data_IF_940269825750
#
_entry.id   IF_940269825750
#
_cell.length_a   1.000
_cell.length_b   1.000
_cell.length_c   1.000
_cell.angle_alpha   90.00
_cell.angle_beta   90.00
_cell.angle_gamma   90.00
#
_symmetry.space_group_name_H-M   'P 1'
#
loop_
_entity.id
_entity.type
_entity.pdbx_description
1 polymer ?
#
# COMPACT_ATOMS: atom_id res chain seq x y z
N UNK A 1 63.75 -33.00 -0.13
CA UNK A 1 63.19 -31.79 1.08
C UNK A 1 62.84 -30.58 0.47
N UNK A 2 63.22 -30.16 -0.56
CA UNK A 2 62.67 -28.82 -0.84
C UNK A 2 61.30 -28.49 -1.39
N UNK A 3 60.54 -29.89 -1.70
CA UNK A 3 59.43 -29.58 -2.50
C UNK A 3 58.24 -29.27 -1.76
N UNK A 4 58.56 -29.88 -0.42
CA UNK A 4 57.80 -30.00 1.01
C UNK A 4 56.82 -28.67 0.96
N UNK A 5 58.67 -27.60 1.22
CA UNK A 5 57.56 -26.56 2.14
C UNK A 5 56.52 -25.50 0.69
N UNK A 6 57.18 -25.66 -0.39
CA UNK A 6 56.22 -24.94 -1.45
C UNK A 6 54.83 -25.24 -1.45
N UNK A 7 54.69 -26.93 -1.21
CA UNK A 7 53.01 -26.86 -1.49
C UNK A 7 52.54 -26.31 -0.20
N UNK A 8 53.35 -26.39 0.82
CA UNK A 8 52.38 -26.19 2.16
C UNK A 8 51.95 -24.47 2.53
N UNK A 9 52.87 -23.77 1.66
CA UNK A 9 52.51 -22.30 1.18
C UNK A 9 51.53 -22.25 0.25
N UNK A 10 51.34 -23.09 -0.96
CA UNK A 10 50.36 -22.71 -1.85
C UNK A 10 49.16 -22.96 -1.36
N UNK A 11 48.89 -24.03 -0.25
CA UNK A 11 47.42 -24.26 0.29
C UNK A 11 47.53 -23.32 1.37
N UNK A 12 48.18 -22.79 2.02
CA UNK A 12 47.66 -21.98 2.77
C UNK A 12 47.44 -20.65 2.51
N UNK A 13 48.04 -20.30 0.98
CA UNK A 13 47.25 -19.50 0.51
C UNK A 13 45.98 -19.42 -0.20
N UNK A 14 46.41 -20.55 -0.55
CA UNK A 14 44.67 -21.12 -1.23
C UNK A 14 43.08 -21.05 -0.44
N UNK A 15 43.58 -21.06 1.18
CA UNK A 15 42.67 -21.08 1.72
C UNK A 15 42.02 -19.69 1.95
N UNK A 16 43.73 -18.92 2.33
CA UNK A 16 43.27 -17.58 2.26
C UNK A 16 42.88 -16.81 1.43
N UNK A 17 42.87 -17.32 0.31
CA UNK A 17 42.05 -16.47 -1.17
C UNK A 17 40.61 -17.14 -1.23
N UNK A 18 39.97 -18.29 -0.69
CA UNK A 18 39.15 -18.72 -0.30
C UNK A 18 38.16 -17.97 0.34
N UNK A 19 38.59 -17.96 1.35
CA UNK A 19 38.25 -16.90 2.65
C UNK A 19 37.47 -15.51 2.84
N UNK A 20 39.28 -15.18 1.86
CA UNK A 20 38.95 -13.21 1.53
C UNK A 20 37.50 -13.56 0.59
N UNK A 21 37.80 -14.30 -0.60
CA UNK A 21 36.98 -14.10 -1.33
C UNK A 21 35.35 -14.37 -1.19
N UNK A 22 35.13 -15.37 -0.52
CA UNK A 22 33.99 -15.61 0.34
C UNK A 22 33.26 -14.79 0.82
N UNK A 23 34.15 -14.33 2.12
CA UNK A 23 33.45 -13.08 2.66
C UNK A 23 33.50 -11.67 2.47
N UNK A 24 34.13 -11.47 1.09
CA UNK A 24 34.02 -10.11 0.16
C UNK A 24 32.37 -10.15 -0.61
N UNK A 25 32.55 -11.56 -0.54
CA UNK A 25 31.03 -11.63 -1.48
C UNK A 25 29.75 -11.85 -0.37
N UNK A 26 29.53 -12.24 0.31
CA UNK A 26 28.62 -12.80 1.45
C UNK A 26 28.39 -11.39 2.31
N UNK A 27 28.94 -10.59 2.14
CA UNK A 27 29.10 -9.33 3.41
C UNK A 27 28.32 -8.59 2.04
N UNK A 28 28.64 -8.30 0.67
CA UNK A 28 27.91 -7.32 -0.17
C UNK A 28 26.53 -7.69 -0.58
N UNK A 29 26.53 -8.80 -0.64
CA UNK A 29 24.82 -9.12 -1.41
C UNK A 29 24.34 -9.05 0.07
N UNK A 30 24.62 -9.16 1.06
CA UNK A 30 23.54 -8.79 2.52
C UNK A 30 23.60 -7.19 2.71
N UNK A 31 24.15 -6.78 2.47
CA UNK A 31 24.04 -4.99 2.71
C UNK A 31 23.35 -4.55 1.65
N UNK A 32 23.68 -5.10 0.16
CA UNK A 32 22.38 -4.49 -1.13
C UNK A 32 21.00 -5.10 -0.34
N UNK A 33 20.70 -6.76 0.09
CA UNK A 33 19.16 -6.67 0.42
C UNK A 33 19.09 -5.92 1.55
N UNK A 34 19.81 -5.70 2.84
CA UNK A 34 19.55 -4.12 4.27
C UNK A 34 18.78 -3.67 3.15
N UNK A 35 19.92 -2.31 2.29
CA UNK A 35 19.32 -1.51 1.50
C UNK A 35 18.26 -1.21 0.76
N UNK A 36 18.00 -2.53 0.23
CA UNK A 36 16.69 -2.33 -0.29
C UNK A 36 15.45 -2.93 0.62
N UNK A 37 15.57 -3.62 1.50
CA UNK A 37 14.64 -3.82 2.31
C UNK A 37 13.96 -2.91 3.34
N UNK A 38 15.27 -1.68 3.50
CA UNK A 38 15.43 -0.55 4.30
C UNK A 38 14.13 0.17 3.24
N UNK A 39 14.50 0.62 2.02
CA UNK A 39 14.01 0.92 0.87
C UNK A 39 12.63 0.93 0.79
N UNK A 40 12.22 -0.55 0.95
CA UNK A 40 10.37 -1.02 0.83
C UNK A 40 10.07 -0.40 1.81
N UNK A 41 10.81 -0.92 3.55
CA UNK A 41 10.44 -0.59 4.29
C UNK A 41 9.76 1.42 4.57
N UNK A 42 10.64 1.94 3.79
CA UNK A 42 10.35 3.46 4.12
C UNK A 42 9.47 3.87 3.24
N UNK A 43 8.46 3.13 1.73
CA UNK A 43 7.86 3.05 1.10
C UNK A 43 8.50 3.04 -0.33
N UNK A 44 9.42 3.10 -0.64
CA UNK A 44 9.69 2.99 -2.16
C UNK A 44 9.46 1.32 -2.50
N UNK A 45 8.66 1.08 -2.44
CA UNK A 45 8.22 -0.45 -3.41
C UNK A 45 9.07 -0.68 -4.61
N UNK A 46 9.64 0.26 -5.22
CA UNK A 46 10.01 -0.23 -6.83
C UNK A 46 11.72 -0.28 -6.56
N UNK A 47 12.35 -0.35 -5.39
CA UNK A 47 13.51 -0.58 -4.98
C UNK A 47 13.86 -2.09 -5.32
N UNK A 48 14.72 -2.23 -5.74
CA UNK A 48 15.33 -4.07 -6.28
C UNK A 48 16.93 -4.78 -5.83
N UNK A 49 16.55 -5.68 -5.69
CA UNK A 49 18.23 -5.98 -5.22
C UNK A 49 19.21 -5.58 -6.05
N UNK A 50 19.37 -6.09 -7.16
CA UNK A 50 19.89 -5.82 -8.03
C UNK A 50 21.16 -6.87 -8.14
N UNK A 51 20.83 -8.21 -7.46
CA UNK A 51 21.95 -9.07 -7.07
C UNK A 51 22.50 -9.73 -8.03
N UNK A 52 23.32 -10.30 -7.92
CA UNK A 52 24.31 -11.16 -8.98
C UNK A 52 23.68 -11.95 -9.31
N UNK A 53 23.36 -12.65 -10.81
CA UNK A 53 22.70 -14.18 -10.68
C UNK A 53 23.80 -15.31 -10.67
N UNK A 54 24.00 -15.17 -9.03
CA UNK A 54 24.44 -16.63 -8.14
C UNK A 54 24.16 -17.61 -8.15
N UNK A 55 24.46 -18.80 -8.39
CA UNK A 55 24.14 -20.31 -7.78
C UNK A 55 23.55 -20.74 -6.35
N UNK A 56 23.83 -19.46 -5.55
CA UNK A 56 23.73 -19.45 -4.55
C UNK A 56 22.14 -19.45 -3.84
N UNK A 57 22.00 -19.67 -2.39
CA UNK A 57 20.65 -19.27 -1.46
C UNK A 57 20.52 -17.90 -1.17
N UNK A 58 21.60 -17.34 -0.96
CA UNK A 58 21.22 -15.90 -1.06
C UNK A 58 20.63 -14.90 -1.79
N UNK A 59 21.16 -15.76 -3.67
CA UNK A 59 20.40 -15.20 -4.82
C UNK A 59 19.27 -15.88 -4.75
N UNK A 60 18.55 -16.78 -4.07
CA UNK A 60 17.04 -17.20 -4.11
C UNK A 60 16.50 -16.39 -3.06
N UNK A 61 17.12 -16.12 -1.93
CA UNK A 61 16.19 -14.95 -0.63
C UNK A 61 16.09 -13.41 -1.93
N UNK A 62 17.34 -13.30 -2.40
CA UNK A 62 16.86 -12.20 -3.32
C UNK A 62 15.98 -12.02 -4.26
N UNK A 63 16.00 -13.02 -4.86
CA UNK A 63 14.47 -13.42 -5.75
C UNK A 63 13.43 -13.45 -5.10
N UNK A 64 13.43 -14.01 -4.57
CA UNK A 64 11.85 -13.82 -3.57
C UNK A 64 11.45 -12.29 -2.96
N UNK A 65 12.23 -11.65 -2.46
CA UNK A 65 12.06 -10.58 -2.03
C UNK A 65 12.07 -9.85 -2.72
N UNK A 66 12.52 -10.05 -4.21
CA UNK A 66 12.21 -9.10 -5.46
C UNK A 66 10.52 -9.28 -5.38
N UNK A 67 10.17 -10.55 -5.39
CA UNK A 67 8.60 -10.75 -6.05
C UNK A 67 7.66 -10.87 -4.88
N UNK A 68 8.31 -10.69 -3.81
CA UNK A 68 7.45 -10.15 -2.81
C UNK A 68 7.29 -8.14 -2.67
N UNK A 69 8.32 -7.77 -2.89
CA UNK A 69 8.29 -6.18 -3.75
C UNK A 69 7.00 -5.69 -4.35
N UNK A 70 6.76 -6.61 -5.41
CA UNK A 70 6.22 -6.44 -6.87
C UNK A 70 4.80 -6.98 -6.26
N UNK A 71 4.29 -7.80 -5.46
CA UNK A 71 3.49 -7.97 -4.98
C UNK A 71 2.61 -7.22 -4.23
N UNK A 72 3.31 -6.54 -3.36
CA UNK A 72 3.18 -5.10 -2.99
C UNK A 72 2.98 -3.62 -3.51
N UNK A 73 4.12 -3.70 -4.62
CA UNK A 73 3.42 -2.42 -5.82
C UNK A 73 2.22 -2.94 -6.52
N UNK A 74 2.02 -4.24 -6.44
CA UNK A 74 0.67 -4.22 -7.35
C UNK A 74 -0.41 -4.08 -6.63
N UNK A 75 -0.32 -4.71 -5.62
CA UNK A 75 -1.52 -4.47 -4.42
C UNK A 75 -1.82 -2.93 -3.87
N UNK A 76 -1.00 -2.13 -3.91
CA UNK A 76 -0.99 -0.72 -3.33
C UNK A 76 -1.34 -0.20 -4.70
N UNK A 77 -1.36 -0.76 -5.93
CA UNK A 77 -2.23 0.53 -7.25
C UNK A 77 -3.21 -0.22 -7.66
N UNK A 78 -3.59 -1.46 -7.25
CA UNK A 78 -5.51 -2.01 -6.98
C UNK A 78 -6.12 -1.23 -6.35
N UNK A 79 -5.41 -1.52 -4.99
CA UNK A 79 -6.14 -0.11 -3.56
C UNK A 79 -6.22 0.86 -4.39
N UNK A 80 -5.63 1.86 -4.67
CA UNK A 80 -5.59 3.15 -5.39
C UNK A 80 -6.30 3.30 -6.15
N UNK A 81 -6.59 2.14 -7.25
CA UNK A 81 -7.53 2.22 -8.33
C UNK A 81 -8.91 1.92 -7.89
N UNK A 82 -9.02 1.35 -6.73
CA UNK A 82 -10.38 0.75 -6.20
C UNK A 82 -10.85 2.04 -5.22
N UNK A 83 -10.01 3.01 -4.64
CA UNK A 83 -10.53 4.19 -4.09
C UNK A 83 -10.93 4.97 -4.62
N UNK A 84 -10.06 5.33 -6.14
CA UNK A 84 -10.54 6.68 -6.92
C UNK A 84 -12.05 6.17 -7.63
N UNK A 85 -12.30 4.69 -7.95
CA UNK A 85 -13.10 4.02 -8.82
C UNK A 85 -14.49 4.38 -7.16
N UNK A 86 -14.36 3.75 -6.26
CA UNK A 86 -15.43 4.15 -5.54
C UNK A 86 -15.69 5.56 -5.11
N UNK A 87 -14.71 6.66 -4.82
CA UNK A 87 -15.12 7.80 -4.57
C UNK A 87 -15.75 8.42 -6.37
N UNK A 88 -15.09 8.31 -7.29
CA UNK A 88 -15.82 8.37 -8.67
C UNK A 88 -17.65 7.93 -8.23
N UNK A 89 -17.58 6.99 -8.05
CA UNK A 89 -18.85 6.28 -8.12
C UNK A 89 -20.04 6.67 -6.77
N UNK A 90 -19.66 7.24 -5.67
CA UNK A 90 -20.06 8.18 -4.71
C UNK A 90 -20.24 9.80 -5.27
N UNK A 91 -19.46 9.91 -5.88
CA UNK A 91 -19.48 11.70 -6.79
C UNK A 91 -20.82 11.54 -7.92
N UNK A 92 -20.57 10.41 -8.36
CA UNK A 92 -22.15 10.01 -9.28
C UNK A 92 -22.96 10.02 -9.05
N UNK A 93 -23.43 9.34 -7.76
CA UNK A 93 -24.37 8.74 -7.20
C UNK A 93 -25.02 10.42 -6.10
N UNK A 94 -24.07 11.40 -5.37
CA UNK A 94 -24.12 12.46 -5.14
C UNK A 94 -24.76 13.55 -5.89
N UNK A 95 -24.29 13.69 -7.04
CA UNK A 95 -24.66 14.37 -8.27
C UNK A 95 -25.72 13.58 -8.64
N UNK A 96 -26.25 12.49 -8.83
CA UNK A 96 -27.72 12.09 -9.36
C UNK A 96 -29.12 12.12 -7.62
N UNK A 97 -28.62 12.01 -7.05
CA UNK A 97 -29.03 12.72 -5.95
C UNK A 97 -29.85 13.77 -5.44
N UNK A 98 -28.69 15.03 -5.77
CA UNK A 98 -28.99 15.76 -5.81
C UNK A 98 -29.48 16.64 -7.04
N UNK A 99 -29.72 15.90 -8.10
CA UNK A 99 -30.39 16.60 -9.22
C UNK A 99 -31.76 15.93 -9.56
N UNK A 100 -31.98 14.78 -8.48
CA UNK A 100 -33.84 14.40 -8.78
C UNK A 100 -34.40 15.37 -7.65
N UNK A 101 -35.67 15.60 -8.75
CA UNK A 101 -37.13 16.72 -7.67
C UNK A 101 -37.78 16.04 -6.89
N UNK A 102 -37.02 14.98 -6.14
CA UNK A 102 -37.62 14.11 -4.90
C UNK A 102 -36.83 14.27 -3.47
N UNK A 103 -37.37 14.69 -2.51
CA UNK A 103 -37.06 14.37 -1.29
C UNK A 103 -35.86 12.89 -1.20
N UNK A 104 -35.12 12.89 -0.89
CA UNK A 104 -33.93 11.97 -0.68
C UNK A 104 -33.54 12.20 0.63
N UNK A 105 -33.60 11.01 1.89
CA UNK A 105 -32.74 11.61 3.10
C UNK A 105 -32.56 10.07 3.41
N UNK A 106 -31.67 9.86 4.61
CA UNK A 106 -31.21 9.12 5.20
C UNK A 106 -30.83 9.02 6.64
N UNK A 107 -31.18 8.42 8.02
CA UNK A 107 -31.12 8.87 9.21
C UNK A 107 -30.92 7.69 9.38
N UNK A 108 -29.85 7.52 10.56
CA UNK A 108 -29.63 6.44 11.93
C UNK A 108 -30.67 6.79 12.99
N UNK A 109 -31.52 5.42 12.89
CA UNK A 109 -32.71 5.32 13.96
C UNK A 109 -32.29 5.05 15.28
N UNK A 110 -31.09 4.27 15.66
CA UNK A 110 -30.55 4.30 16.57
C UNK A 110 -29.92 5.46 17.84
N UNK A 111 -29.61 6.20 16.71
CA UNK A 111 -28.68 7.45 16.95
C UNK A 111 -30.05 8.62 16.81
N UNK A 112 -30.62 8.70 16.29
CA UNK A 112 -31.48 9.06 15.77
C UNK A 112 -31.27 10.78 15.33
N UNK A 113 -30.31 10.56 14.18
CA UNK A 113 -29.28 11.46 13.55
C UNK A 113 -29.71 11.62 11.89
N UNK A 114 -29.84 12.48 11.27
CA UNK A 114 -29.65 12.55 9.75
C UNK A 114 -28.37 12.28 9.58
N UNK A 115 -27.90 11.27 8.46
CA UNK A 115 -27.07 10.93 7.74
C UNK A 115 -27.07 11.98 6.32
N UNK A 116 -27.88 12.28 5.73
CA UNK A 116 -27.96 12.95 4.30
C UNK A 116 -29.59 13.30 4.23
N UNK A 117 -29.59 14.23 3.67
CA UNK A 117 -30.68 15.16 2.75
C UNK A 117 -30.49 15.70 1.35
N UNK A 118 -31.11 15.33 0.43
CA UNK A 118 -30.76 16.36 -0.81
C UNK A 118 -31.58 17.39 -1.03
N UNK A 119 -30.93 18.12 -1.73
CA UNK A 119 -30.93 19.48 -1.73
C UNK A 119 -32.73 20.05 -2.32
N UNK A 120 -33.35 18.45 -2.87
CA UNK A 120 -34.73 19.06 -3.77
C UNK A 120 -35.44 19.55 -2.34
N UNK A 121 -35.36 18.59 -1.09
CA UNK A 121 -35.88 19.39 0.25
C UNK A 121 -36.11 20.55 0.52
N UNK A 122 -35.43 21.51 -0.05
CA UNK A 122 -35.32 22.95 0.17
C UNK A 122 -36.29 23.32 -0.67
N UNK A 123 -35.96 23.29 -2.12
CA UNK A 123 -36.69 23.46 -3.48
C UNK A 123 -38.15 23.31 -2.76
N UNK A 124 -38.87 21.73 -2.48
CA UNK A 124 -40.03 21.70 -2.15
C UNK A 124 -41.05 21.96 -0.90
N UNK A 125 -40.01 21.74 0.31
CA UNK A 125 -40.21 22.12 1.37
C UNK A 125 -40.19 23.63 1.71
N UNK A 126 -39.20 24.47 1.29
CA UNK A 126 -38.93 25.94 1.31
C UNK A 126 -37.99 26.00 2.97
N UNK A 127 -37.29 24.85 3.61
CA UNK A 127 -36.80 25.16 4.76
C UNK A 127 -35.29 24.78 4.53
N UNK A 128 -34.47 24.91 5.06
CA UNK A 128 -33.08 24.72 4.75
C UNK A 128 -32.42 23.32 5.42
N UNK A 129 -31.71 22.32 4.57
CA UNK A 129 -31.39 21.00 4.91
C UNK A 129 -29.97 21.15 5.93
N UNK A 130 -29.44 22.18 6.24
CA UNK A 130 -29.33 22.31 7.95
C UNK A 130 -30.16 22.28 9.11
N UNK A 131 -31.44 23.00 8.69
CA UNK A 131 -31.40 23.25 10.01
C UNK A 131 -32.23 21.81 10.14
N UNK A 132 -32.44 20.86 9.61
CA UNK A 132 -33.01 19.26 10.00
C UNK A 132 -32.14 18.41 10.11
N UNK A 133 -30.88 19.28 9.89
CA UNK A 133 -29.56 18.02 10.49
C UNK A 133 -29.05 18.35 11.81
N UNK A 134 -29.63 19.53 12.16
CA UNK A 134 -29.15 20.02 13.50
C UNK A 134 -30.14 19.74 14.59
N UNK A 135 -31.22 19.43 13.58
CA UNK A 135 -33.20 18.81 14.72
C UNK A 135 -33.86 17.67 13.94
N UNK A 136 -33.22 16.84 13.95
CA UNK A 136 -33.85 15.20 13.31
C UNK A 136 -35.66 15.59 13.34
N UNK A 137 -36.08 16.04 14.49
CA UNK A 137 -37.47 15.85 14.78
C UNK A 137 -38.08 17.17 13.75
N UNK A 138 -37.50 17.81 13.49
CA UNK A 138 -38.79 19.18 12.77
C UNK A 138 -39.34 18.65 11.49
N UNK A 139 -38.73 17.45 10.81
CA UNK A 139 -39.39 16.70 9.47
C UNK A 139 -40.66 16.34 10.57
N UNK A 140 -40.77 15.85 11.47
CA UNK A 140 -42.21 15.49 11.28
C UNK A 140 -43.57 16.55 11.78
N UNK A 141 -43.34 17.81 11.83
CA UNK A 141 -43.71 18.91 11.89
C UNK A 141 -44.35 19.00 10.18
N UNK A 142 -43.28 18.97 9.33
CA UNK A 142 -43.56 18.91 7.73
C UNK A 142 -44.51 18.37 7.16
N UNK A 143 -44.46 16.98 7.83
CA UNK A 143 -45.36 15.54 6.74
C UNK A 143 -46.74 15.82 7.37
N UNK A 144 -47.05 16.48 7.89
CA UNK A 144 -48.36 16.99 8.70
C UNK A 144 -49.36 17.83 8.10
#
# INVERSE_FOLDING_TARGET
MQNLGLLGLVTVLAIIGAWLFGDLFIMRQVNALLEVTKEVSSGNLSARTQAPKSKGELSRLAQAFDLMAESLQQREGERQSAVDSLRESEERYRQTAENIHEVLWMADLERIRMIYINAAYENIRGRNCSDLMEDPRSWLEAVR
#
